data_IF_494932140030
#
_entry.id   IF_494932140030
#
_cell.length_a   1.000
_cell.length_b   1.000
_cell.length_c   1.000
_cell.angle_alpha   90.00
_cell.angle_beta   90.00
_cell.angle_gamma   90.00
#
_symmetry.space_group_name_H-M   'P 1'
#
loop_
_entity.id
_entity.type
_entity.pdbx_description
1 polymer ?
#
# COMPACT_ATOMS: atom_id res chain seq x y z
N UNK A 1 37.05 14.56 -40.69
CA UNK A 1 36.15 15.63 -40.27
C UNK A 1 34.72 14.53 -40.17
N UNK A 2 34.30 13.78 -39.28
CA UNK A 2 32.79 12.88 -39.07
C UNK A 2 32.39 13.32 -37.84
N UNK A 3 31.15 13.91 -38.27
CA UNK A 3 30.47 14.34 -36.96
C UNK A 3 29.28 12.90 -37.09
N UNK A 4 29.97 12.43 -35.80
CA UNK A 4 28.57 11.39 -35.51
C UNK A 4 27.71 12.09 -35.19
N UNK A 5 26.42 12.58 -35.14
CA UNK A 5 25.11 12.76 -34.85
C UNK A 5 24.91 11.24 -33.90
N UNK A 6 24.54 11.70 -32.18
CA UNK A 6 24.62 10.89 -31.36
C UNK A 6 22.96 11.21 -31.54
N UNK A 7 22.16 10.14 -31.92
CA UNK A 7 20.71 9.56 -31.61
C UNK A 7 20.48 9.19 -30.37
N UNK A 8 19.93 10.52 -29.45
CA UNK A 8 19.79 9.66 -28.19
C UNK A 8 18.57 9.43 -27.74
N UNK A 9 18.36 8.31 -27.93
CA UNK A 9 16.77 7.51 -27.49
C UNK A 9 16.99 7.04 -25.98
N UNK A 10 16.25 7.99 -25.30
CA UNK A 10 15.42 8.30 -24.05
C UNK A 10 14.09 6.48 -24.06
N UNK A 11 14.85 5.95 -23.94
CA UNK A 11 14.34 4.76 -23.13
C UNK A 11 14.01 4.99 -21.59
N UNK A 12 12.83 4.67 -21.94
CA UNK A 12 11.83 5.20 -20.16
C UNK A 12 12.41 4.16 -19.56
N UNK A 13 13.09 4.31 -18.32
CA UNK A 13 13.91 3.38 -17.41
C UNK A 13 12.61 3.16 -16.38
N UNK A 14 11.99 2.16 -16.37
CA UNK A 14 11.34 1.85 -15.00
C UNK A 14 12.06 1.09 -14.39
N UNK A 15 12.23 1.49 -12.84
CA UNK A 15 13.50 0.90 -12.31
C UNK A 15 12.96 -0.26 -11.88
N UNK A 16 14.07 -1.07 -12.26
CA UNK A 16 14.37 -2.69 -12.19
C UNK A 16 15.34 -3.00 -10.63
N UNK A 17 14.52 -3.38 -9.61
CA UNK A 17 15.14 -3.61 -8.46
C UNK A 17 15.08 -5.37 -8.60
N UNK A 18 16.17 -5.57 -7.65
CA UNK A 18 15.96 -7.23 -7.60
C UNK A 18 16.02 -7.89 -5.91
N UNK A 19 15.44 -8.79 -5.82
CA UNK A 19 14.96 -9.17 -3.90
C UNK A 19 15.98 -10.25 -3.96
N UNK A 20 17.49 -10.44 -3.10
CA UNK A 20 17.63 -11.92 -2.78
C UNK A 20 16.78 -12.42 -1.76
N UNK A 21 15.92 -13.56 -1.82
CA UNK A 21 15.05 -14.41 -0.73
C UNK A 21 16.46 -15.27 -0.24
N UNK A 22 15.88 -15.68 1.15
CA UNK A 22 16.52 -16.25 2.30
C UNK A 22 17.22 -17.78 1.22
N UNK A 23 16.94 -18.66 0.43
CA UNK A 23 17.34 -19.63 -0.52
C UNK A 23 18.35 -19.32 -1.64
N UNK A 24 18.60 -17.62 -1.48
CA UNK A 24 19.53 -17.52 -3.08
C UNK A 24 19.12 -17.33 -3.85
N UNK A 25 17.54 -17.56 -4.03
CA UNK A 25 17.40 -17.25 -5.15
C UNK A 25 17.22 -15.44 -5.47
N UNK A 26 17.24 -14.81 -6.60
CA UNK A 26 17.53 -14.03 -7.14
C UNK A 26 16.14 -13.30 -8.08
N UNK A 27 15.00 -12.83 -7.35
CA UNK A 27 13.88 -12.40 -8.10
C UNK A 27 13.83 -10.96 -8.18
N UNK A 28 13.87 -10.84 -9.82
CA UNK A 28 13.87 -9.54 -10.25
C UNK A 28 13.12 -9.03 -11.07
N UNK A 29 12.13 -7.98 -10.68
CA UNK A 29 10.75 -7.79 -11.41
C UNK A 29 11.11 -5.86 -11.25
N UNK A 30 10.01 -5.93 -12.59
CA UNK A 30 9.98 -4.12 -12.97
C UNK A 30 8.70 -3.54 -12.59
N UNK A 31 8.23 -2.72 -12.00
CA UNK A 31 6.93 -2.13 -11.55
C UNK A 31 7.02 -1.34 -12.61
N UNK A 32 6.16 -1.51 -13.88
CA UNK A 32 5.25 -1.01 -14.95
C UNK A 32 4.83 0.61 -13.81
N UNK A 33 5.63 1.54 -14.06
CA UNK A 33 4.91 2.74 -13.34
C UNK A 33 4.22 3.59 -14.77
N UNK A 34 2.94 2.35 -15.04
CA UNK A 34 1.86 3.05 -15.83
C UNK A 34 1.81 4.58 -15.05
N UNK A 35 1.86 4.86 -16.07
CA UNK A 35 1.41 6.58 -15.38
C UNK A 35 -0.12 6.70 -15.26
N UNK A 36 -0.94 6.30 -13.94
CA UNK A 36 -1.38 6.39 -13.32
C UNK A 36 -1.42 7.97 -12.83
N UNK A 37 -2.03 8.62 -13.28
CA UNK A 37 -2.05 10.28 -12.86
C UNK A 37 -2.36 10.11 -11.34
N UNK A 38 -1.48 9.44 -10.59
CA UNK A 38 -1.80 9.52 -9.10
C UNK A 38 -1.41 11.13 -8.80
N UNK A 39 -2.80 12.05 -8.64
CA UNK A 39 -3.06 13.58 -7.61
C UNK A 39 -2.08 12.73 -6.41
N UNK A 40 -1.16 13.34 -6.49
CA UNK A 40 -0.98 13.27 -4.55
C UNK A 40 -1.44 13.72 -4.09
N UNK A 41 -2.19 13.11 -3.42
CA UNK A 41 -3.13 13.06 -2.06
C UNK A 41 -2.71 13.80 -1.14
N UNK A 42 -2.13 14.60 -0.99
CA UNK A 42 -2.20 15.07 0.71
C UNK A 42 -3.33 15.06 1.66
N UNK A 43 -3.10 14.08 2.39
CA UNK A 43 -3.75 13.63 3.25
C UNK A 43 -3.49 14.42 4.80
N UNK A 44 -4.61 14.88 5.27
CA UNK A 44 -4.09 16.02 6.61
C UNK A 44 -4.23 14.33 7.78
N UNK A 45 -4.29 13.41 7.42
CA UNK A 45 -4.29 12.24 8.65
C UNK A 45 -3.36 11.08 8.51
N UNK A 46 -1.79 11.74 7.04
CA UNK A 46 -1.06 10.97 7.03
C UNK A 46 -0.28 10.01 8.23
N UNK A 47 0.02 10.89 9.25
CA UNK A 47 0.90 10.65 10.15
C UNK A 47 -0.29 9.73 10.73
N UNK A 48 -1.40 10.18 11.37
CA UNK A 48 -2.05 9.19 12.19
C UNK A 48 -2.33 7.87 11.72
N UNK A 49 -2.18 7.91 10.22
CA UNK A 49 -2.88 6.58 9.15
C UNK A 49 -1.26 5.78 9.73
N UNK A 50 -0.03 6.22 9.66
CA UNK A 50 1.23 5.60 9.46
C UNK A 50 1.61 5.23 11.15
N UNK A 51 1.32 6.00 11.71
CA UNK A 51 1.21 5.50 13.11
C UNK A 51 0.68 4.43 13.96
N UNK A 52 -0.56 4.41 13.34
CA UNK A 52 -1.90 3.02 13.58
C UNK A 52 -1.31 1.67 12.88
N UNK A 53 -0.38 1.89 11.41
CA UNK A 53 -0.03 0.97 10.86
C UNK A 53 1.45 0.26 11.77
N UNK A 54 2.21 1.72 12.11
CA UNK A 54 3.34 0.99 12.88
C UNK A 54 2.79 0.10 13.72
N UNK A 55 1.85 0.67 15.30
CA UNK A 55 0.99 0.06 16.10
C UNK A 55 0.88 -1.72 15.80
N UNK A 56 -0.02 -1.84 14.72
CA UNK A 56 -0.93 -2.42 14.11
C UNK A 56 0.40 -3.84 13.55
N UNK A 57 1.18 -3.19 12.94
CA UNK A 57 2.88 -4.34 12.77
C UNK A 57 3.66 -4.87 14.22
N UNK A 58 3.80 -4.02 14.96
CA UNK A 58 4.25 -4.11 16.24
C UNK A 58 2.99 -5.37 17.37
N UNK A 59 1.77 -5.01 16.73
CA UNK A 59 0.82 -6.27 17.59
C UNK A 59 1.35 -7.61 16.81
N UNK A 60 1.37 -7.67 15.75
CA UNK A 60 1.23 -8.62 14.23
C UNK A 60 2.54 -9.28 14.93
N UNK A 61 3.42 -8.87 14.95
CA UNK A 61 5.05 -9.41 15.49
C UNK A 61 4.72 -9.79 16.68
N UNK A 62 4.06 -9.51 17.46
CA UNK A 62 3.38 -10.27 18.73
C UNK A 62 2.82 -11.37 18.57
N UNK A 63 2.00 -11.19 17.78
CA UNK A 63 1.20 -12.09 17.35
C UNK A 63 2.04 -13.87 17.06
N UNK A 64 2.98 -13.48 16.24
CA UNK A 64 3.76 -14.22 15.28
C UNK A 64 4.54 -14.68 16.41
N UNK A 65 5.40 -14.00 17.39
CA UNK A 65 5.93 -14.45 18.11
C UNK A 65 5.15 -15.52 19.21
N UNK A 66 3.91 -15.32 19.41
CA UNK A 66 3.31 -16.26 20.29
C UNK A 66 3.33 -17.70 19.87
N UNK A 67 2.67 -17.86 18.28
CA UNK A 67 2.77 -18.67 17.52
C UNK A 67 4.00 -19.37 17.33
N UNK A 68 5.30 -18.73 17.52
CA UNK A 68 6.77 -19.55 17.23
C UNK A 68 6.94 -19.87 18.73
N UNK A 69 6.45 -19.34 19.41
CA UNK A 69 6.69 -19.98 21.18
C UNK A 69 5.52 -21.35 21.50
N UNK A 70 4.56 -21.36 20.67
CA UNK A 70 3.38 -22.85 20.94
C UNK A 70 2.23 -22.10 22.09
N UNK A 71 1.80 -21.19 22.27
CA UNK A 71 0.67 -20.22 22.94
C UNK A 71 -0.77 -20.66 22.26
N UNK A 72 -1.15 -20.77 23.56
CA UNK A 72 -2.40 -21.34 22.83
C UNK A 72 -3.15 -20.99 21.85
N UNK A 73 -4.07 -21.80 21.06
CA UNK A 73 -4.86 -20.71 19.93
C UNK A 73 -5.92 -20.08 20.65
N UNK A 74 -6.30 -20.10 21.68
CA UNK A 74 -7.18 -19.26 22.16
C UNK A 74 -6.77 -18.00 22.27
N UNK A 75 -5.41 -17.58 22.72
CA UNK A 75 -4.83 -16.12 23.25
C UNK A 75 -4.48 -16.07 21.56
N UNK A 76 -3.87 -16.35 20.78
CA UNK A 76 -3.63 -16.16 19.46
C UNK A 76 -4.57 -15.71 18.85
N UNK A 77 -5.57 -16.42 18.89
CA UNK A 77 -7.06 -15.83 18.24
C UNK A 77 -7.47 -14.76 18.71
N UNK A 78 -7.43 -14.15 19.79
CA UNK A 78 -8.06 -13.18 20.37
C UNK A 78 -7.18 -12.38 20.00
N UNK A 79 -5.56 -12.07 20.02
CA UNK A 79 -4.90 -11.12 19.73
C UNK A 79 -4.93 -10.99 18.33
N UNK A 80 -5.06 -12.29 17.28
CA UNK A 80 -5.29 -11.43 16.14
C UNK A 80 -6.19 -11.04 15.41
N UNK A 81 -7.56 -10.98 16.01
CA UNK A 81 -8.89 -10.60 16.07
C UNK A 81 -8.94 -9.03 16.69
N UNK A 82 -7.55 -8.37 17.62
CA UNK A 82 -7.50 -7.27 17.75
C UNK A 82 -6.85 -6.92 16.52
N UNK A 83 -6.03 -7.25 15.89
CA UNK A 83 -4.98 -6.50 14.57
C UNK A 83 -5.73 -6.37 13.88
N UNK A 84 -7.02 -7.64 13.64
CA UNK A 84 -8.11 -7.04 12.34
C UNK A 84 -8.66 -5.96 12.42
N UNK A 85 -8.88 -6.08 13.98
CA UNK A 85 -9.83 -4.52 14.20
C UNK A 85 -9.56 -3.12 14.38
N UNK A 86 -7.93 -3.18 14.37
CA UNK A 86 -7.21 -1.57 14.24
C UNK A 86 -6.72 -1.45 13.27
N UNK A 87 -6.59 -2.66 12.04
CA UNK A 87 -6.89 -2.43 10.52
C UNK A 87 -7.81 -2.18 10.11
N UNK A 88 -8.72 -2.27 10.59
CA UNK A 88 -10.59 -2.15 10.43
C UNK A 88 -10.99 -0.57 10.69
N UNK A 89 -10.36 -0.28 11.90
CA UNK A 89 -10.50 1.09 12.25
C UNK A 89 -9.47 2.11 11.46
N UNK A 90 -8.27 1.52 10.93
CA UNK A 90 -7.25 2.86 10.15
C UNK A 90 -8.07 2.67 9.14
N UNK A 91 -8.41 1.36 7.91
CA UNK A 91 -9.16 1.71 7.02
C UNK A 91 -10.27 2.31 7.00
N UNK A 92 -11.10 3.01 8.02
CA UNK A 92 -12.22 3.78 8.09
C UNK A 92 -11.77 5.71 8.08
N UNK A 93 -10.39 5.32 8.75
CA UNK A 93 -9.81 6.32 8.78
C UNK A 93 -9.38 7.15 7.38
N UNK A 94 -8.74 6.38 6.76
CA UNK A 94 -8.33 6.40 5.10
C UNK A 94 -9.08 6.79 4.41
N UNK A 95 -10.55 6.05 4.25
CA UNK A 95 -11.70 5.81 3.63
C UNK A 95 -11.93 7.27 4.23
N UNK A 96 -12.38 7.87 5.35
CA UNK A 96 -13.20 9.07 5.47
C UNK A 96 -11.95 9.96 5.10
N UNK A 97 -11.00 10.23 5.20
CA UNK A 97 -9.63 11.21 4.69
C UNK A 97 -10.18 11.65 3.12
N UNK A 98 -10.54 10.24 2.14
CA UNK A 98 -10.31 10.33 0.75
C UNK A 98 -11.62 10.30 0.49
N UNK A 99 -12.75 10.69 0.95
CA UNK A 99 -14.08 11.07 1.01
C UNK A 99 -14.07 12.65 1.11
N UNK A 100 -13.38 13.35 2.27
CA UNK A 100 -13.50 14.54 2.36
C UNK A 100 -12.58 15.12 1.58
N UNK A 101 -11.09 14.63 0.73
CA UNK A 101 -9.90 15.80 0.42
C UNK A 101 -9.64 15.05 -0.54
N UNK A 102 -10.19 14.18 -1.31
CA UNK A 102 -9.54 13.63 -2.81
C UNK A 102 -10.89 13.07 -3.45
N UNK A 103 -11.66 13.42 -3.25
CA UNK A 103 -12.89 13.61 -4.10
C UNK A 103 -13.26 14.93 -4.37
N UNK A 104 -13.14 15.70 -5.63
CA UNK A 104 -13.30 17.06 -6.04
C UNK A 104 -14.27 16.88 -6.93
N UNK A 105 -15.33 17.89 -6.89
CA UNK A 105 -16.67 17.93 -7.21
C UNK A 105 -16.41 18.31 -8.90
N UNK A 106 -15.48 19.20 -9.28
CA UNK A 106 -15.04 19.36 -10.45
C UNK A 106 -14.13 18.65 -11.15
N UNK A 107 -14.05 17.01 -11.26
CA UNK A 107 -13.52 16.24 -11.71
C UNK A 107 -14.12 15.86 -12.77
N UNK A 108 -14.19 15.45 -13.92
CA UNK A 108 -15.07 14.27 -15.09
C UNK A 108 -15.17 13.31 -14.94
N UNK A 109 -14.25 12.87 -13.82
CA UNK A 109 -13.72 11.66 -13.07
C UNK A 109 -14.35 10.86 -12.17
N UNK A 110 -15.85 11.85 -11.37
CA UNK A 110 -15.89 11.31 -10.08
C UNK A 110 -16.83 9.85 -10.15
N UNK A 111 -17.81 9.63 -11.24
CA UNK A 111 -17.98 8.82 -11.38
C UNK A 111 -17.38 7.14 -11.41
N UNK A 112 -15.95 7.26 -11.90
CA UNK A 112 -14.89 6.68 -11.95
C UNK A 112 -14.28 6.53 -10.57
N UNK A 113 -14.16 7.45 -10.08
CA UNK A 113 -13.07 7.59 -8.53
C UNK A 113 -14.10 6.94 -7.22
N UNK A 114 -15.43 6.87 -7.60
CA UNK A 114 -16.17 6.36 -6.33
C UNK A 114 -16.43 4.68 -7.03
N UNK A 115 -16.58 4.53 -8.45
CA UNK A 115 -16.86 3.24 -8.67
C UNK A 115 -15.33 2.49 -8.11
N UNK A 116 -14.09 2.85 -8.27
CA UNK A 116 -13.04 2.65 -7.99
C UNK A 116 -12.74 2.04 -6.20
N UNK A 117 -13.78 3.57 -5.44
CA UNK A 117 -13.66 3.10 -4.28
C UNK A 117 -14.55 2.40 -3.30
N UNK A 118 -15.53 2.24 -4.11
CA UNK A 118 -16.47 0.98 -4.05
C UNK A 118 -15.97 -0.55 -4.29
N UNK A 119 -14.76 -0.71 -5.01
CA UNK A 119 -14.12 -2.17 -5.48
C UNK A 119 -13.35 -1.79 -4.33
N UNK A 120 -12.51 -1.02 -4.28
CA UNK A 120 -11.58 -1.06 -3.29
C UNK A 120 -12.46 -1.68 -1.58
N UNK A 121 -13.32 -0.96 -0.97
CA UNK A 121 -14.07 -1.22 0.04
C UNK A 121 -14.50 -2.57 0.02
N UNK A 122 -15.70 -3.56 -0.90
CA UNK A 122 -15.54 -4.65 -1.55
C UNK A 122 -14.23 -5.30 -0.94
N UNK A 123 -12.86 -5.25 -1.32
CA UNK A 123 -11.98 -5.94 -1.38
C UNK A 123 -11.82 -6.48 0.08
N UNK A 124 -11.74 -5.17 0.72
CA UNK A 124 -11.25 -4.83 2.40
C UNK A 124 -12.14 -5.70 3.17
N UNK A 125 -13.87 -5.42 3.05
CA UNK A 125 -14.33 -5.90 3.99
C UNK A 125 -15.22 -7.42 3.56
#
# INVERSE_FOLDING_TARGET
MNDMKQTKEEIGTGAVHSHVLEDGTVVTHTHPHGHAHGHAHVHQNTKAVINRLARAIGHLESVKSMVENGRDCTEVLVQLAAVRSALNSTAKVILKDHLEHCITEDAEDVEEQLRALNDAIDKFM
#
